data_IF_390762247448
#
_entry.id   IF_390762247448
#
_cell.length_a   1.000
_cell.length_b   1.000
_cell.length_c   1.000
_cell.angle_alpha   90.00
_cell.angle_beta   90.00
_cell.angle_gamma   90.00
#
_symmetry.space_group_name_H-M   'P 1'
#
loop_
_entity.id
_entity.type
_entity.pdbx_description
1 polymer ?
#
# COMPACT_ATOMS: atom_id res chain seq x y z
N UNK A 1 -18.04 -40.84 7.85
CA UNK A 1 -16.93 -40.34 7.30
C UNK A 1 -17.57 -39.40 6.15
N UNK A 2 -17.81 -38.16 6.48
CA UNK A 2 -17.89 -37.01 5.70
C UNK A 2 -17.40 -35.66 6.43
N UNK A 3 -15.76 -35.25 5.60
CA UNK A 3 -15.01 -34.16 5.64
C UNK A 3 -15.32 -33.27 6.08
N UNK A 4 -14.27 -33.04 7.77
CA UNK A 4 -14.49 -31.59 7.69
C UNK A 4 -14.02 -30.73 6.99
N UNK A 5 -14.87 -29.89 6.03
CA UNK A 5 -14.03 -29.31 5.03
C UNK A 5 -14.68 -27.58 5.30
N UNK A 6 -14.85 -27.36 6.19
CA UNK A 6 -15.41 -25.96 6.59
C UNK A 6 -13.92 -25.30 6.93
N UNK A 7 -13.35 -25.18 6.02
CA UNK A 7 -12.04 -24.34 5.81
C UNK A 7 -13.19 -22.53 6.04
N UNK A 8 -13.22 -22.47 7.60
CA UNK A 8 -14.23 -21.37 8.32
C UNK A 8 -13.66 -20.00 7.33
N UNK A 9 -15.19 -19.83 6.51
CA UNK A 9 -15.20 -18.85 5.16
C UNK A 9 -14.77 -17.47 5.66
N UNK A 10 -14.96 -16.89 6.83
CA UNK A 10 -14.02 -16.36 7.89
C UNK A 10 -12.39 -16.03 7.23
N UNK A 11 -11.90 -16.89 7.97
CA UNK A 11 -10.43 -16.85 7.84
C UNK A 11 -10.00 -16.93 6.01
N UNK A 12 -10.67 -17.14 5.06
CA UNK A 12 -10.43 -17.09 4.31
C UNK A 12 -10.09 -15.57 3.66
N UNK A 13 -11.30 -15.11 3.59
CA UNK A 13 -11.35 -13.40 3.57
C UNK A 13 -10.20 -12.65 4.30
N UNK A 14 -9.81 -13.33 5.68
CA UNK A 14 -8.72 -12.52 5.81
C UNK A 14 -7.33 -12.50 5.75
N UNK A 15 -6.98 -13.82 4.88
CA UNK A 15 -6.00 -14.16 4.44
C UNK A 15 -5.92 -13.05 2.93
N UNK A 16 -7.16 -13.13 2.01
CA UNK A 16 -7.14 -12.52 0.88
C UNK A 16 -6.81 -11.00 0.55
N UNK A 17 -7.76 -10.65 1.79
CA UNK A 17 -7.75 -9.08 2.27
C UNK A 17 -6.22 -8.11 2.28
N UNK A 18 -5.50 -9.33 3.37
CA UNK A 18 -3.74 -9.07 4.05
C UNK A 18 -3.48 -9.37 2.38
N UNK A 19 -3.42 -10.54 1.91
CA UNK A 19 -2.21 -10.46 0.49
C UNK A 19 -2.77 -9.38 -0.26
N UNK A 20 -4.19 -9.07 -0.59
CA UNK A 20 -4.25 -8.15 -1.91
C UNK A 20 -3.78 -6.57 -1.14
N UNK A 21 -3.44 -6.53 0.22
CA UNK A 21 -3.00 -4.97 0.83
C UNK A 21 -1.77 -4.79 0.87
N UNK A 22 -0.87 -6.46 1.16
CA UNK A 22 0.58 -6.54 0.93
C UNK A 22 0.96 -5.90 -0.29
N UNK A 23 0.03 -6.29 -1.33
CA UNK A 23 1.04 -6.79 -2.72
C UNK A 23 0.34 -5.10 -2.80
N UNK A 24 -0.95 -4.30 -2.98
CA UNK A 24 -0.62 -2.76 -3.36
C UNK A 24 0.42 -2.07 -2.42
N UNK A 25 0.76 -2.55 -1.29
CA UNK A 25 2.11 -1.86 -0.64
C UNK A 25 3.53 -2.08 -0.81
N UNK A 26 3.04 -3.09 -1.74
CA UNK A 26 4.55 -3.50 -2.73
C UNK A 26 4.83 -2.64 -3.48
N UNK A 27 3.68 -2.69 -4.18
CA UNK A 27 3.99 -2.03 -5.37
C UNK A 27 3.91 -0.21 -4.94
N UNK A 28 3.36 0.35 -4.23
CA UNK A 28 3.66 1.67 -3.39
C UNK A 28 5.23 1.46 -3.24
N UNK A 29 5.49 0.87 -2.46
CA UNK A 29 7.07 1.26 -1.45
C UNK A 29 7.92 1.20 -2.86
N UNK A 30 7.75 0.27 -3.39
CA UNK A 30 8.62 -0.16 -4.88
C UNK A 30 8.92 1.30 -5.59
N UNK A 31 7.43 1.21 -5.99
CA UNK A 31 7.44 3.04 -6.84
C UNK A 31 8.26 3.70 -5.87
N UNK A 32 7.79 4.04 -4.79
CA UNK A 32 8.73 4.93 -4.00
C UNK A 32 10.06 5.02 -4.29
N UNK A 33 10.61 3.77 -3.65
CA UNK A 33 11.80 3.37 -3.29
C UNK A 33 12.70 3.45 -4.78
N UNK A 34 12.00 3.07 -6.08
CA UNK A 34 12.63 3.17 -7.15
C UNK A 34 12.97 4.62 -7.56
N UNK A 35 12.05 5.37 -7.50
CA UNK A 35 12.20 7.16 -7.55
C UNK A 35 13.44 7.84 -6.65
N UNK A 36 14.01 7.28 -5.64
CA UNK A 36 14.93 7.46 -4.57
C UNK A 36 16.37 6.73 -5.30
N UNK A 37 16.13 5.17 -6.05
CA UNK A 37 17.47 5.10 -6.33
C UNK A 37 17.85 5.34 -7.60
N UNK A 38 16.91 6.05 -8.73
CA UNK A 38 17.04 6.69 -9.80
C UNK A 38 17.79 8.18 -10.06
N UNK A 39 17.52 8.70 -8.54
CA UNK A 39 18.29 9.97 -7.98
C UNK A 39 17.88 11.47 -9.25
N UNK A 40 17.54 11.01 -9.79
CA UNK A 40 17.54 12.00 -10.80
C UNK A 40 15.91 12.65 -11.63
N UNK A 41 14.50 11.67 -11.11
CA UNK A 41 13.42 11.21 -10.97
C UNK A 41 12.89 12.78 -10.64
N UNK A 42 11.93 13.15 -11.33
CA UNK A 42 10.91 14.60 -11.04
C UNK A 42 9.94 14.07 -11.56
N UNK A 43 8.64 15.04 -10.97
CA UNK A 43 7.07 14.90 -11.42
C UNK A 43 6.80 16.29 -12.68
N UNK A 44 8.02 17.35 -12.92
CA UNK A 44 8.01 18.22 -13.80
C UNK A 44 7.56 17.46 -15.28
N UNK A 45 7.98 16.73 -16.22
CA UNK A 45 7.38 16.61 -17.30
C UNK A 45 6.11 15.57 -17.20
N UNK A 46 5.46 15.20 -15.93
CA UNK A 46 3.97 15.07 -15.69
C UNK A 46 3.45 15.75 -15.43
N UNK A 47 3.38 16.60 -14.61
CA UNK A 47 2.84 18.22 -14.25
C UNK A 47 2.53 18.74 -15.74
N UNK A 48 3.92 18.95 -16.70
CA UNK A 48 3.82 19.62 -17.68
C UNK A 48 2.70 19.09 -18.67
N UNK A 49 2.69 18.00 -19.09
CA UNK A 49 1.79 17.31 -20.25
C UNK A 49 0.57 17.17 -19.70
N UNK A 50 -0.38 17.53 -18.03
CA UNK A 50 -1.64 17.17 -18.01
C UNK A 50 -1.95 18.68 -18.86
N UNK A 51 -3.39 17.37 -19.59
CA UNK A 51 -3.83 18.20 -20.86
C UNK A 51 -5.87 18.16 -20.24
N UNK A 52 -5.81 17.77 -18.85
CA UNK A 52 -7.47 17.88 -17.85
C UNK A 52 -7.81 19.07 -18.00
N UNK A 53 -9.15 18.97 -17.07
CA UNK A 53 -9.66 20.59 -16.45
C UNK A 53 -8.90 21.24 -15.66
N UNK A 54 -7.73 20.35 -15.01
CA UNK A 54 -6.68 21.14 -13.83
C UNK A 54 -5.40 21.11 -14.48
N UNK A 55 -5.37 20.91 -15.83
CA UNK A 55 -4.12 21.38 -16.92
C UNK A 55 -3.64 22.88 -16.31
N UNK A 56 -3.94 23.74 -16.13
CA UNK A 56 -3.63 25.24 -15.75
C UNK A 56 -3.16 25.25 -14.97
N UNK A 57 -3.30 24.65 -13.77
CA UNK A 57 -2.90 24.24 -12.26
C UNK A 57 -1.91 23.77 -12.31
N UNK A 58 -1.72 22.25 -13.02
CA UNK A 58 -0.76 21.75 -12.96
C UNK A 58 0.42 22.76 -14.12
N UNK A 59 0.07 22.75 -14.72
CA UNK A 59 1.30 23.82 -15.66
C UNK A 59 1.48 24.72 -14.84
N UNK A 60 1.24 26.21 -14.00
CA UNK A 60 1.59 26.88 -13.16
C UNK A 60 2.40 26.25 -11.95
N UNK A 61 1.97 25.02 -11.76
CA UNK A 61 3.43 23.98 -10.71
C UNK A 61 4.09 24.04 -11.44
N UNK A 62 4.08 23.31 -12.76
CA UNK A 62 5.97 23.00 -13.52
C UNK A 62 6.32 24.21 -13.93
N UNK A 63 6.16 25.05 -13.37
CA UNK A 63 6.99 26.39 -14.15
C UNK A 63 7.75 26.86 -12.80
N UNK A 64 7.74 26.27 -11.36
CA UNK A 64 8.15 26.84 -10.54
C UNK A 64 9.17 25.88 -9.77
N UNK A 65 10.24 25.76 -9.87
CA UNK A 65 11.78 24.63 -9.60
C UNK A 65 11.20 24.39 -8.08
N UNK A 66 10.79 25.28 -6.81
CA UNK A 66 10.58 25.05 -5.40
C UNK A 66 9.07 24.20 -5.28
N UNK A 67 8.10 24.15 -6.28
CA UNK A 67 6.60 23.95 -6.10
C UNK A 67 7.08 22.49 -6.46
N UNK A 68 8.06 22.18 -7.51
CA UNK A 68 8.38 20.73 -7.69
C UNK A 68 9.24 19.77 -7.00
N UNK A 69 10.15 20.62 -6.31
CA UNK A 69 10.43 19.94 -5.24
C UNK A 69 9.86 19.60 -4.07
N UNK A 70 8.95 20.38 -3.78
CA UNK A 70 7.62 19.87 -2.66
C UNK A 70 7.03 18.77 -3.55
N UNK A 71 6.88 18.90 -4.76
CA UNK A 71 5.58 17.52 -4.77
C UNK A 71 6.56 17.04 -4.86
N UNK A 72 7.39 16.25 -5.83
CA UNK A 72 8.78 15.61 -5.89
C UNK A 72 8.97 14.35 -4.40
N UNK A 73 9.12 15.99 -3.26
CA UNK A 73 8.98 14.87 -2.41
C UNK A 73 8.02 14.47 -1.33
N UNK A 74 6.99 14.92 -1.36
CA UNK A 74 5.19 14.63 -1.24
C UNK A 74 5.08 13.39 -1.78
N UNK A 75 5.46 13.19 -3.17
CA UNK A 75 4.95 12.14 -3.81
C UNK A 75 6.13 11.05 -3.50
N UNK A 76 7.33 10.98 -3.48
CA UNK A 76 8.40 9.75 -3.58
C UNK A 76 8.13 9.29 -1.57
N UNK A 77 7.86 10.44 -0.55
CA UNK A 77 7.34 9.71 0.69
C UNK A 77 6.27 9.47 1.13
N UNK A 78 5.73 10.27 0.27
CA UNK A 78 3.95 9.63 -0.12
C UNK A 78 3.77 8.39 -0.26
N UNK A 79 4.58 7.62 -1.24
CA UNK A 79 4.16 6.43 -1.92
C UNK A 79 5.15 5.81 -0.95
N UNK A 80 6.33 5.62 -0.26
CA UNK A 80 7.20 5.11 1.00
C UNK A 80 6.34 5.07 1.58
N UNK A 81 5.71 5.85 2.48
CA UNK A 81 4.94 5.80 3.93
C UNK A 81 3.55 5.29 3.56
N UNK A 82 3.05 4.97 2.49
CA UNK A 82 1.84 4.41 2.38
C UNK A 82 2.19 3.27 2.17
N UNK A 83 3.12 2.61 1.50
CA UNK A 83 3.55 1.27 0.89
C UNK A 83 3.65 0.35 2.06
N UNK A 84 4.69 1.39 3.08
CA UNK A 84 4.85 0.97 4.03
C UNK A 84 3.39 0.61 5.68
N UNK A 85 3.23 1.59 5.35
CA UNK A 85 2.02 1.36 6.51
C UNK A 85 0.35 0.23 5.95
N UNK A 86 0.69 0.09 4.35
CA UNK A 86 0.21 -1.25 3.71
C UNK A 86 0.47 -2.28 3.65
N UNK A 87 1.94 -2.56 3.89
CA UNK A 87 2.67 -3.59 4.13
C UNK A 87 3.15 -3.77 5.46
N UNK A 88 2.87 -3.33 6.62
CA UNK A 88 3.32 -3.65 7.79
C UNK A 88 1.95 -3.87 8.40
N UNK A 89 0.61 -2.99 8.40
CA UNK A 89 -0.45 -3.17 8.58
C UNK A 89 -0.79 -2.17 9.84
N UNK A 90 0.26 -1.51 9.82
CA UNK A 90 -0.07 -0.03 10.75
C UNK A 90 -0.87 1.20 10.42
N UNK A 91 -1.59 1.56 10.70
CA UNK A 91 -3.03 2.85 10.40
C UNK A 91 -3.10 2.08 9.26
N UNK A 92 -3.18 1.19 9.00
CA UNK A 92 -3.93 0.71 7.36
C UNK A 92 -5.20 1.52 6.81
N UNK A 93 -6.79 2.44 7.61
CA UNK A 93 -6.77 3.43 6.64
C UNK A 93 -6.62 4.04 6.41
N UNK A 94 -5.91 4.87 7.42
CA UNK A 94 -4.71 6.25 7.30
C UNK A 94 -3.98 5.93 5.83
N UNK A 95 -3.28 4.70 6.20
CA UNK A 95 -2.31 4.73 4.82
C UNK A 95 -3.16 4.21 2.90
N UNK A 96 -4.42 3.65 3.63
CA UNK A 96 -5.17 3.37 2.33
C UNK A 96 -5.54 4.59 2.12
N UNK A 97 -6.18 5.27 2.66
CA UNK A 97 -6.55 7.09 2.69
C UNK A 97 -5.76 7.94 1.59
N UNK A 98 -4.67 7.84 2.13
CA UNK A 98 -3.43 8.62 1.69
C UNK A 98 -2.91 8.13 0.42
N UNK A 99 -3.07 6.36 0.13
CA UNK A 99 -2.55 6.08 -1.15
C UNK A 99 -3.82 6.22 -1.92
N UNK A 100 -5.20 6.36 -1.69
CA UNK A 100 -6.15 6.18 -2.36
C UNK A 100 -6.53 8.18 -2.92
N UNK A 101 -6.04 9.25 -1.90
CA UNK A 101 -5.61 10.45 -2.23
C UNK A 101 -4.81 10.56 -3.38
N UNK A 102 -3.84 10.19 -2.99
CA UNK A 102 -2.46 10.15 -3.84
C UNK A 102 -2.61 9.49 -5.57
N UNK A 103 -3.87 8.28 -5.84
CA UNK A 103 -4.46 8.00 -7.27
C UNK A 103 -5.37 8.48 -7.83
N UNK A 104 -5.80 9.38 -6.73
CA UNK A 104 -7.26 10.26 -7.24
C UNK A 104 -6.56 11.89 -7.84
N UNK A 105 -5.32 12.20 -7.43
CA UNK A 105 -4.52 13.42 -7.72
C UNK A 105 -3.66 12.67 -9.25
N UNK A 106 -3.56 11.32 -9.63
CA UNK A 106 -2.54 10.68 -10.48
C UNK A 106 -3.83 10.88 -11.97
N UNK A 107 -5.46 10.34 -11.33
CA UNK A 107 -6.35 10.42 -11.60
C UNK A 107 -7.09 11.87 -12.58
N UNK A 108 -6.55 12.76 -11.60
CA UNK A 108 -7.07 14.03 -12.21
C UNK A 108 -6.29 14.75 -12.84
N UNK A 109 -4.69 14.47 -13.06
CA UNK A 109 -4.13 14.96 -13.77
C UNK A 109 -3.69 14.32 -15.14
N UNK A 110 -4.09 12.62 -15.45
CA UNK A 110 -4.36 11.94 -16.82
C UNK A 110 -5.65 11.20 -16.14
N UNK A 111 -6.61 11.46 -16.64
CA UNK A 111 -7.97 10.27 -16.81
C UNK A 111 -7.70 9.84 -17.75
N UNK A 112 -8.45 8.01 -18.10
CA UNK A 112 -8.00 7.02 -18.35
C UNK A 112 -9.10 7.44 -19.28
N UNK A 113 -9.34 8.63 -20.09
CA UNK A 113 -9.57 8.78 -21.07
C UNK A 113 -9.13 8.69 -22.70
N UNK A 114 -9.93 8.29 -23.73
CA UNK A 114 -9.10 8.59 -25.12
C UNK A 114 -8.88 10.00 -25.36
N UNK A 115 -7.99 10.39 -25.98
CA UNK A 115 -7.52 11.53 -26.51
C UNK A 115 -7.00 12.48 -25.50
N UNK A 116 -6.60 12.21 -24.09
CA UNK A 116 -6.40 13.11 -23.20
C UNK A 116 -4.80 12.20 -22.16
N UNK A 117 -4.56 11.12 -22.58
CA UNK A 117 -3.30 9.96 -22.32
C UNK A 117 -2.04 10.48 -22.69
N UNK A 118 -2.17 11.48 -23.91
CA UNK A 118 -1.07 11.61 -25.25
C UNK A 118 0.22 12.65 -24.24
N UNK A 119 1.44 11.80 -24.05
CA UNK A 119 3.11 12.24 -23.28
C UNK A 119 2.99 11.10 -21.71
N UNK A 120 1.96 10.64 -21.62
CA UNK A 120 2.60 9.13 -20.82
C UNK A 120 2.86 8.13 -21.39
N UNK A 121 3.80 6.69 -21.03
CA UNK A 121 3.83 5.72 -21.10
C UNK A 121 2.55 5.31 -20.71
N UNK A 122 1.87 4.61 -21.70
CA UNK A 122 0.23 3.73 -21.35
C UNK A 122 0.94 2.45 -21.52
N UNK A 123 1.09 1.87 -20.18
CA UNK A 123 1.22 0.23 -20.25
C UNK A 123 -0.31 -0.57 -21.18
N UNK A 124 -0.51 0.13 -22.24
CA UNK A 124 -1.59 -1.25 -23.17
C UNK A 124 -2.68 -0.19 -22.98
N UNK A 125 -3.64 -0.61 -23.66
CA UNK A 125 -4.95 -0.93 -24.40
C UNK A 125 -6.10 -0.38 -23.34
N UNK A 126 -6.36 0.41 -22.36
CA UNK A 126 -7.47 0.26 -21.72
C UNK A 126 -8.51 1.59 -22.45
N UNK A 127 -9.83 0.79 -22.40
CA UNK A 127 -11.16 1.50 -23.05
C UNK A 127 -11.71 2.85 -21.57
N UNK A 128 -11.66 2.47 -20.44
CA UNK A 128 -11.97 3.25 -19.27
C UNK A 128 -12.00 3.32 -17.77
N UNK A 129 -11.27 1.78 -17.66
CA UNK A 129 -10.66 1.45 -16.51
C UNK A 129 -9.28 0.87 -16.34
N UNK A 130 -8.89 1.56 -15.71
CA UNK A 130 -7.03 0.61 -15.81
C UNK A 130 -6.53 0.28 -14.73
N UNK A 131 -5.37 0.41 -14.28
CA UNK A 131 -4.60 -0.64 -13.23
C UNK A 131 -4.68 0.42 -11.72
N UNK A 132 -4.62 1.52 -12.05
CA UNK A 132 -4.76 2.46 -11.24
C UNK A 132 -5.94 2.94 -10.79
N UNK A 133 -6.99 3.20 -11.05
CA UNK A 133 -8.36 3.07 -11.16
C UNK A 133 -9.09 1.82 -10.37
N UNK A 134 -8.68 0.84 -10.51
CA UNK A 134 -8.60 -0.63 -9.66
C UNK A 134 -8.17 -0.55 -8.58
N UNK A 135 -6.77 -0.08 -8.33
CA UNK A 135 -5.97 0.20 -6.92
C UNK A 135 -6.41 0.93 -6.33
N UNK A 136 -7.04 2.22 -6.86
CA UNK A 136 -8.08 3.18 -6.37
C UNK A 136 -9.53 2.77 -5.21
N UNK A 137 -10.00 2.34 -6.46
CA UNK A 137 -11.37 1.36 -5.58
C UNK A 137 -10.81 0.37 -4.31
N UNK A 138 -10.08 -0.06 -4.87
CA UNK A 138 -9.35 -1.45 -3.69
C UNK A 138 -9.44 -0.35 -2.58
N UNK A 139 -8.58 0.67 -2.40
CA UNK A 139 -7.71 1.38 -1.61
C UNK A 139 -8.79 2.39 -0.68
N UNK A 140 -9.59 2.94 -1.39
CA UNK A 140 -11.26 3.54 -0.85
C UNK A 140 -11.58 2.40 0.04
N UNK A 141 -11.84 0.84 -0.79
CA UNK A 141 -12.53 -0.12 0.07
C UNK A 141 -11.85 -0.29 1.43
N UNK A 142 -10.30 -0.47 1.52
CA UNK A 142 -9.59 -0.64 2.54
C UNK A 142 -9.75 0.86 3.88
N UNK A 143 -10.30 1.93 3.60
CA UNK A 143 -10.09 3.04 4.12
C UNK A 143 -11.76 2.65 4.78
N UNK A 144 -12.21 1.92 4.08
CA UNK A 144 -13.91 1.82 5.13
C UNK A 144 -13.83 0.63 6.33
N UNK A 145 -13.05 -0.15 5.19
CA UNK A 145 -13.03 -1.50 6.36
C UNK A 145 -12.49 -1.55 7.53
N UNK A 146 -12.88 -1.81 8.46
CA UNK A 146 -12.61 -1.92 10.06
C UNK A 146 -11.26 -3.00 9.96
N UNK A 147 -10.13 -2.82 11.15
CA UNK A 147 -9.02 -3.30 11.24
C UNK A 147 -9.08 -4.90 11.83
N UNK A 148 -10.86 -5.07 11.48
CA UNK A 148 -10.68 -6.66 12.29
C UNK A 148 -11.51 -7.70 10.97
N UNK A 149 -11.31 -6.77 9.98
CA UNK A 149 -11.16 -7.66 8.83
C UNK A 149 -9.87 -8.01 8.22
N UNK A 150 -8.58 -8.10 8.83
CA UNK A 150 -7.25 -8.49 8.18
C UNK A 150 -6.56 -8.73 9.60
N UNK A 151 -5.35 -9.46 9.00
CA UNK A 151 -4.04 -9.31 9.59
C UNK A 151 -3.84 -8.34 9.58
N UNK A 152 -3.08 -7.27 11.01
CA UNK A 152 -2.04 -6.12 11.31
C UNK A 152 -1.55 -5.69 12.38
N UNK A 153 -0.54 -5.00 12.60
CA UNK A 153 0.27 -4.88 13.29
C UNK A 153 -0.78 -3.80 14.32
N UNK A 154 -1.85 -3.53 13.76
CA UNK A 154 -2.28 -2.13 14.97
C UNK A 154 -3.58 -3.47 15.52
N UNK A 155 -3.85 -4.78 14.97
CA UNK A 155 -4.79 -5.65 16.09
C UNK A 155 -4.05 -6.03 17.13
N UNK A 156 -2.36 -6.82 16.76
CA UNK A 156 -1.61 -6.88 17.46
C UNK A 156 -1.35 -6.04 18.87
N UNK A 157 -1.16 -4.79 18.76
CA UNK A 157 -1.04 -3.30 19.58
C UNK A 157 -2.32 -3.36 20.51
N UNK A 158 -3.69 -3.25 19.85
CA UNK A 158 -4.94 -3.13 20.67
C UNK A 158 -5.02 -4.42 21.37
N UNK A 159 -4.65 -5.57 21.13
CA UNK A 159 -4.67 -6.92 22.30
C UNK A 159 -3.41 -6.73 23.09
N UNK A 160 -2.22 -6.39 22.63
CA UNK A 160 -1.06 -6.23 23.64
C UNK A 160 -1.77 -4.50 25.06
N UNK A 161 -2.16 -3.72 24.41
CA UNK A 161 -2.98 -2.33 25.10
C UNK A 161 -4.23 -3.10 26.40
N UNK A 162 -5.15 -4.11 25.40
CA UNK A 162 -6.09 -4.61 26.41
C UNK A 162 -5.78 -5.75 27.65
N UNK A 163 -4.25 -6.41 27.20
CA UNK A 163 -4.19 -7.15 27.86
C UNK A 163 -3.30 -6.88 29.09
N UNK A 164 -2.67 -5.41 28.76
CA UNK A 164 -2.03 -4.52 29.98
C UNK A 164 -2.99 -3.69 31.00
N UNK A 165 -4.58 -3.51 30.02
CA UNK A 165 -5.53 -2.53 30.93
C UNK A 165 -5.76 -3.71 31.92
N UNK A 166 -6.27 -5.39 31.43
CA UNK A 166 -6.50 -6.06 32.57
C UNK A 166 -6.15 -6.22 33.51
N UNK A 167 -5.46 -5.83 34.66
CA UNK A 167 -5.43 -6.26 36.05
C UNK A 167 -6.27 -7.32 36.37
N UNK A 168 -5.23 -8.34 36.63
CA UNK A 168 -6.09 -9.79 36.72
C UNK A 168 -6.87 -9.56 38.18
N UNK A 169 -7.87 -9.96 37.80
CA UNK A 169 -9.26 -9.99 39.07
C UNK A 169 -8.41 -11.66 39.73
N UNK A 170 -7.93 -11.84 40.95
CA UNK A 170 -7.68 -13.22 41.35
C UNK A 170 -9.00 -14.00 41.39
N UNK A 171 -8.65 -15.43 40.61
CA UNK A 171 -9.47 -16.36 40.69
C UNK A 171 -10.88 -16.54 39.73
N UNK A 172 -10.30 -17.82 38.47
CA UNK A 172 -11.12 -18.64 38.32
C UNK A 172 -10.50 -19.69 37.36
N UNK A 173 -10.58 -20.84 37.55
CA UNK A 173 -9.72 -21.95 36.69
C UNK A 173 -9.47 -21.09 35.79
N UNK A 174 -8.28 -21.13 34.99
CA UNK A 174 -7.87 -20.90 33.92
C UNK A 174 -7.95 -21.91 32.60
N UNK A 175 -9.11 -21.88 31.86
CA UNK A 175 -9.04 -22.67 30.74
C UNK A 175 -8.29 -22.08 29.70
N UNK A 176 -6.86 -23.19 29.05
CA UNK A 176 -6.78 -23.16 27.88
C UNK A 176 -6.29 -22.03 26.87
N UNK A 177 -6.31 -21.30 27.74
CA UNK A 177 -6.42 -19.71 26.53
C UNK A 177 -4.90 -19.37 25.80
N UNK A 178 -3.94 -20.02 26.55
CA UNK A 178 -2.20 -19.73 26.12
C UNK A 178 -1.83 -20.27 25.10
N UNK A 179 -1.93 -20.98 24.13
CA UNK A 179 -1.85 -21.42 22.73
C UNK A 179 -2.25 -20.82 21.60
N UNK A 180 -3.94 -20.00 21.60
CA UNK A 180 -4.42 -19.97 21.17
C UNK A 180 -3.88 -17.79 20.31
N UNK A 181 -3.12 -17.48 21.57
CA UNK A 181 -2.35 -16.21 21.76
C UNK A 181 -1.26 -16.10 20.37
N UNK A 182 -0.33 -17.17 20.98
CA UNK A 182 0.60 -17.34 20.28
C UNK A 182 0.74 -17.65 18.72
N UNK A 183 -0.46 -18.83 18.62
CA UNK A 183 -0.88 -18.74 16.80
C UNK A 183 -1.13 -17.36 15.87
N UNK A 184 -1.86 -16.66 16.95
CA UNK A 184 -2.63 -15.29 16.45
C UNK A 184 -1.80 -14.12 16.60
N UNK A 185 -0.63 -13.81 17.41
CA UNK A 185 0.44 -13.42 17.28
C UNK A 185 1.43 -13.43 16.01
N UNK A 186 1.72 -14.91 15.64
CA UNK A 186 2.73 -15.61 14.65
C UNK A 186 1.73 -14.87 13.20
N UNK A 187 0.63 -15.07 13.47
CA UNK A 187 -0.67 -14.57 12.49
C UNK A 187 -0.26 -13.03 12.32
N UNK A 188 -0.70 -12.27 12.92
CA UNK A 188 -0.19 -10.98 12.86
C UNK A 188 1.09 -10.01 12.70
N UNK A 189 2.52 -11.15 12.63
CA UNK A 189 3.63 -11.33 12.48
C UNK A 189 3.93 -11.30 10.96
N UNK A 190 2.88 -11.93 10.09
CA UNK A 190 2.69 -12.09 8.16
C UNK A 190 3.38 -11.12 7.55
N UNK A 191 3.61 -9.69 8.14
CA UNK A 191 4.13 -8.55 7.45
C UNK A 191 5.34 -9.21 7.72
N UNK A 192 6.13 -9.27 8.55
CA UNK A 192 7.78 -9.94 8.79
C UNK A 192 8.17 -10.72 7.57
N UNK A 193 7.76 -11.68 6.88
CA UNK A 193 8.10 -12.16 5.63
C UNK A 193 8.18 -11.22 4.35
N UNK A 194 7.07 -10.76 4.56
CA UNK A 194 6.32 -9.97 3.10
C UNK A 194 7.96 -8.68 2.95
N UNK A 195 8.39 -8.18 4.11
CA UNK A 195 9.30 -7.49 4.13
C UNK A 195 10.73 -7.52 3.92
N UNK A 196 10.85 -9.03 4.11
CA UNK A 196 11.63 -9.86 3.73
C UNK A 196 12.19 -10.08 2.65
N UNK A 197 11.09 -10.16 1.95
CA UNK A 197 10.75 -11.04 0.67
C UNK A 197 11.09 -9.54 -0.35
N UNK A 198 10.77 -8.93 0.24
CA UNK A 198 10.85 -7.19 -0.69
C UNK A 198 12.26 -6.63 -0.63
N UNK A 199 12.81 -6.67 0.35
CA UNK A 199 13.82 -6.30 0.68
C UNK A 199 14.94 -7.27 -0.72
N UNK A 200 14.35 -8.91 -0.08
CA UNK A 200 15.44 -9.51 -1.32
C UNK A 200 15.19 -9.45 -2.63
N UNK A 201 14.03 -9.21 -3.18
CA UNK A 201 13.81 -8.71 -4.02
C UNK A 201 14.37 -7.67 -4.92
N UNK A 202 14.49 -6.39 -4.13
CA UNK A 202 15.04 -5.43 -4.70
C UNK A 202 16.79 -5.81 -4.47
N UNK A 203 17.46 -6.00 -3.48
CA UNK A 203 18.69 -6.50 -3.85
C UNK A 203 18.87 -7.18 -4.35
N UNK A 204 17.96 -8.52 -5.27
CA UNK A 204 18.56 -8.88 -6.35
C UNK A 204 18.25 -8.44 -7.42
N UNK A 205 17.44 -7.38 -7.89
CA UNK A 205 17.90 -6.31 -9.06
C UNK A 205 18.10 -5.77 -8.80
N UNK A 206 18.80 -4.89 -7.76
CA UNK A 206 20.03 -4.02 -8.04
C UNK A 206 21.52 -4.78 -8.47
N UNK A 207 21.56 -6.01 -8.50
CA UNK A 207 22.71 -7.42 -8.40
C UNK A 207 22.71 -7.23 -9.90
N UNK A 208 21.40 -7.40 -10.48
CA UNK A 208 21.24 -7.83 -11.82
C UNK A 208 21.56 -6.67 -12.67
N UNK A 209 21.01 -5.49 -12.39
CA UNK A 209 21.45 -4.52 -12.99
C UNK A 209 22.73 -3.81 -13.37
N UNK A 210 23.72 -4.28 -12.13
CA UNK A 210 25.26 -3.92 -12.06
C UNK A 210 25.55 -4.75 -13.15
N UNK A 211 24.74 -6.23 -13.65
CA UNK A 211 25.94 -6.49 -14.35
C UNK A 211 25.03 -6.62 -15.88
N UNK A 212 24.46 -5.38 -16.31
CA UNK A 212 24.10 -5.08 -17.19
C UNK A 212 24.93 -3.81 -17.65
N UNK A 213 25.29 -3.22 -16.52
CA UNK A 213 26.62 -1.74 -16.67
C UNK A 213 27.26 -1.82 -16.84
N UNK A 214 28.29 -3.56 -17.24
CA UNK A 214 29.50 -3.58 -17.25
C UNK A 214 29.75 -4.60 -18.57
#
# INVERSE_FOLDING_TARGET
>A
MRTNSKIDLSSVHLYLFSIVRIAIGWQFLYEGVTKILIGNWSSAPYLAGSKWIFAPLFNLMSESANVIAVVDFMNIWGMILVGLGLMLGLFTRWASAGGALMLLFYFTAYPPVPGYTAGVPVEGSYLWVNKTLIEFFVLVAFSFLSSGYHFSLDRLYKHWKEERARKPVPDLPTDSKSGRGRREAIRDLISLPAIGAFAYALYRKKKWDSFEEK
#
